data_IF_616368422438
#
_entry.id   IF_616368422438
#
_cell.length_a   1.000
_cell.length_b   1.000
_cell.length_c   1.000
_cell.angle_alpha   90.00
_cell.angle_beta   90.00
_cell.angle_gamma   90.00
#
_symmetry.space_group_name_H-M   'P 1'
#
loop_
_entity.id
_entity.type
_entity.pdbx_description
1 polymer ?
#
# COMPACT_ATOMS: atom_id res chain seq x y z
N UNK A 1 25.93 -44.14 10.70
CA UNK A 1 25.30 -43.36 9.75
C UNK A 1 25.20 -42.35 10.77
N UNK A 2 25.14 -40.82 10.24
CA UNK A 2 24.42 -39.69 10.79
C UNK A 2 23.35 -40.13 11.24
N UNK A 3 23.07 -39.94 12.38
CA UNK A 3 21.81 -39.74 13.15
C UNK A 3 20.44 -38.00 12.26
N UNK A 4 19.19 -38.67 12.44
CA UNK A 4 18.26 -38.01 11.52
C UNK A 4 18.55 -36.49 12.03
N UNK A 5 18.14 -35.43 11.34
CA UNK A 5 18.08 -34.15 11.61
C UNK A 5 16.86 -33.67 12.31
N UNK A 6 17.05 -32.56 13.02
CA UNK A 6 15.88 -31.99 13.87
C UNK A 6 15.90 -30.69 13.64
N UNK A 7 14.79 -30.05 12.96
CA UNK A 7 14.16 -29.36 12.88
C UNK A 7 13.79 -28.31 13.83
N UNK A 8 13.79 -26.50 14.05
CA UNK A 8 13.56 -26.26 15.04
C UNK A 8 13.16 -24.67 14.01
N UNK A 9 11.97 -24.16 14.24
CA UNK A 9 11.71 -22.99 14.06
C UNK A 9 11.63 -22.16 15.02
N UNK A 10 12.15 -20.73 15.44
CA UNK A 10 11.91 -19.69 16.19
C UNK A 10 11.87 -18.20 15.54
N UNK A 11 10.84 -18.15 16.14
CA UNK A 11 10.27 -16.39 16.14
C UNK A 11 10.94 -15.58 17.16
N UNK A 12 11.62 -14.47 16.92
CA UNK A 12 12.04 -13.50 17.55
C UNK A 12 12.82 -14.52 18.88
N UNK A 13 13.84 -14.91 18.51
CA UNK A 13 14.19 -16.05 19.71
C UNK A 13 13.18 -16.97 20.80
N UNK A 14 12.05 -17.24 19.90
CA UNK A 14 11.09 -18.05 20.59
C UNK A 14 10.65 -19.24 19.96
N UNK A 15 10.84 -20.68 20.08
CA UNK A 15 10.55 -21.48 19.17
C UNK A 15 8.85 -21.72 19.29
N UNK A 16 9.05 -21.43 17.36
CA UNK A 16 7.68 -21.60 17.20
C UNK A 16 6.98 -23.44 17.16
N UNK A 17 6.01 -23.58 17.45
CA UNK A 17 5.26 -24.61 17.02
C UNK A 17 3.95 -24.53 16.19
N UNK A 18 3.20 -25.84 16.06
CA UNK A 18 2.48 -25.66 15.88
C UNK A 18 1.05 -25.58 16.40
N UNK A 19 0.30 -24.45 15.70
CA UNK A 19 -1.23 -24.03 16.78
C UNK A 19 -2.42 -24.23 15.66
N UNK A 20 -3.41 -23.06 15.91
CA UNK A 20 -4.60 -23.06 15.26
C UNK A 20 -4.28 -21.73 13.74
N UNK A 21 -2.95 -21.27 13.75
CA UNK A 21 -2.69 -20.29 12.56
C UNK A 21 -1.38 -20.88 12.38
N UNK A 22 -0.68 -21.19 13.13
CA UNK A 22 0.80 -21.79 12.68
C UNK A 22 0.87 -23.50 11.79
N UNK A 23 1.24 -23.27 10.80
CA UNK A 23 1.16 -25.30 10.53
C UNK A 23 2.82 -25.12 10.29
N UNK A 24 3.64 -26.24 10.38
CA UNK A 24 5.08 -26.39 10.37
C UNK A 24 4.89 -28.08 9.69
N UNK A 25 5.26 -28.23 8.84
CA UNK A 25 5.47 -29.30 8.01
C UNK A 25 6.56 -30.19 7.70
N UNK A 26 7.51 -31.05 8.02
CA UNK A 26 8.55 -31.51 8.05
C UNK A 26 8.54 -32.69 6.79
N UNK A 27 9.34 -32.16 5.80
CA UNK A 27 9.53 -33.54 4.80
C UNK A 27 10.98 -34.10 5.07
N UNK A 28 11.19 -34.76 3.71
CA UNK A 28 13.30 -34.81 4.12
C UNK A 28 14.42 -34.47 3.72
N UNK A 29 14.00 -33.32 3.10
CA UNK A 29 14.70 -32.32 2.04
C UNK A 29 14.50 -30.89 2.54
N UNK A 30 13.19 -30.60 2.87
CA UNK A 30 12.58 -29.32 3.18
C UNK A 30 11.64 -29.11 4.42
N UNK A 31 11.66 -28.30 4.97
CA UNK A 31 10.24 -27.33 6.41
C UNK A 31 9.16 -26.55 5.42
N UNK A 32 7.74 -26.71 5.61
CA UNK A 32 7.10 -25.46 5.29
C UNK A 32 6.71 -24.86 6.13
N UNK A 33 7.08 -23.83 6.65
CA UNK A 33 5.69 -22.79 7.64
C UNK A 33 4.97 -21.97 7.08
N UNK A 34 3.66 -22.52 7.37
CA UNK A 34 2.26 -21.79 6.65
C UNK A 34 1.72 -20.43 7.90
N UNK A 35 1.79 -19.43 7.81
CA UNK A 35 0.71 -18.54 8.54
C UNK A 35 -0.11 -18.21 7.77
N UNK A 36 -1.50 -18.68 8.10
CA UNK A 36 -2.73 -18.15 6.76
C UNK A 36 -2.72 -16.68 7.33
N UNK A 37 -3.76 -15.52 6.43
CA UNK A 37 -4.17 -14.28 6.69
C UNK A 37 -3.53 -13.41 7.22
N UNK A 38 -1.85 -13.18 6.96
CA UNK A 38 -0.72 -12.54 8.11
C UNK A 38 -1.21 -11.32 8.58
N UNK A 39 -0.45 -11.43 9.87
CA UNK A 39 -0.99 -9.65 10.33
C UNK A 39 0.28 -9.23 10.68
N UNK A 40 0.29 -7.57 10.80
CA UNK A 40 1.74 -7.18 11.17
C UNK A 40 2.79 -8.29 12.61
N UNK A 41 1.46 -8.88 13.49
CA UNK A 41 2.40 -9.22 14.37
C UNK A 41 3.12 -10.43 13.58
N UNK A 42 2.80 -11.10 12.77
CA UNK A 42 3.58 -12.17 11.86
C UNK A 42 4.95 -12.05 11.41
N UNK A 43 5.54 -10.28 11.64
CA UNK A 43 6.71 -10.21 11.56
C UNK A 43 7.81 -10.13 12.49
N UNK A 44 8.43 -10.54 11.78
CA UNK A 44 9.97 -10.61 13.05
C UNK A 44 11.49 -11.22 12.26
N UNK A 45 11.69 -12.17 12.67
CA UNK A 45 13.20 -12.58 13.35
C UNK A 45 13.43 -14.18 13.13
N UNK A 46 12.68 -14.95 11.86
CA UNK A 46 12.90 -16.00 12.45
C UNK A 46 13.92 -17.11 12.01
N UNK A 47 14.11 -18.05 12.63
CA UNK A 47 15.52 -18.50 12.23
C UNK A 47 14.96 -20.16 12.41
N UNK A 48 15.32 -20.71 11.18
CA UNK A 48 15.23 -22.48 11.15
C UNK A 48 16.88 -23.06 11.89
N UNK A 49 16.31 -23.72 12.84
CA UNK A 49 17.93 -24.14 13.34
C UNK A 49 17.72 -25.75 12.82
N UNK A 50 18.65 -26.43 12.36
CA UNK A 50 18.37 -28.18 11.66
C UNK A 50 19.89 -28.47 12.98
N UNK A 51 20.00 -29.28 13.09
CA UNK A 51 21.31 -29.99 14.29
C UNK A 51 20.85 -32.08 14.40
N UNK A 52 22.21 -32.37 13.94
CA UNK A 52 22.24 -34.00 14.04
C UNK A 52 23.66 -34.33 14.89
N UNK A 53 23.80 -35.42 14.99
CA UNK A 53 25.04 -35.38 16.19
C UNK A 53 26.54 -35.22 15.51
N UNK A 54 26.40 -35.04 13.93
CA UNK A 54 27.43 -34.57 13.33
C UNK A 54 27.42 -32.40 13.85
N UNK A 55 26.91 -31.44 13.94
CA UNK A 55 26.78 -30.37 14.49
C UNK A 55 25.15 -29.64 14.08
N UNK A 56 25.45 -28.59 14.06
CA UNK A 56 23.99 -27.94 13.71
C UNK A 56 24.42 -26.52 12.83
N UNK A 57 23.39 -26.24 12.05
CA UNK A 57 23.14 -24.67 11.36
C UNK A 57 22.05 -24.09 11.97
N UNK A 58 22.67 -22.31 11.85
CA UNK A 58 21.19 -21.94 12.18
C UNK A 58 20.95 -20.91 10.93
N UNK A 59 19.88 -20.53 10.24
CA UNK A 59 19.69 -19.90 9.08
C UNK A 59 18.14 -18.97 9.69
N UNK A 60 18.71 -17.70 9.81
CA UNK A 60 18.08 -16.29 10.08
C UNK A 60 17.44 -16.18 8.65
N UNK A 61 16.33 -15.44 8.87
CA UNK A 61 15.27 -15.41 8.08
C UNK A 61 14.67 -14.16 8.59
N UNK A 62 14.58 -12.35 7.68
CA UNK A 62 13.67 -11.39 8.88
C UNK A 62 12.43 -11.33 7.44
N UNK A 63 11.11 -11.89 7.88
CA UNK A 63 9.83 -11.72 7.74
C UNK A 63 9.49 -9.90 7.69
N UNK A 64 8.52 -9.81 6.56
CA UNK A 64 8.47 -8.31 6.64
C UNK A 64 7.11 -8.44 5.90
N UNK A 65 5.48 -8.13 6.78
CA UNK A 65 4.48 -8.47 6.36
C UNK A 65 3.84 -6.63 5.99
N UNK A 66 4.02 -6.67 4.39
CA UNK A 66 3.54 -5.39 3.17
C UNK A 66 2.23 -5.47 3.32
N UNK A 67 1.45 -4.56 3.80
CA UNK A 67 0.16 -4.44 2.97
C UNK A 67 -0.02 -3.25 2.02
N UNK A 68 -0.53 -2.96 0.93
CA UNK A 68 -1.28 -1.24 0.51
C UNK A 68 -1.01 -0.45 1.66
N UNK A 69 -0.87 0.75 0.95
CA UNK A 69 -1.13 1.87 2.40
C UNK A 69 -2.42 1.96 2.55
N UNK A 70 -2.75 2.84 3.51
CA UNK A 70 -4.30 3.37 3.67
C UNK A 70 -4.62 4.46 2.46
N UNK A 71 -6.07 4.93 2.83
CA UNK A 71 -6.16 6.19 1.72
C UNK A 71 -4.95 7.76 2.44
N UNK A 72 -4.99 8.51 1.33
CA UNK A 72 -4.35 9.45 1.85
C UNK A 72 -5.37 10.00 2.65
N UNK A 73 -4.49 11.05 3.67
CA UNK A 73 -5.82 11.65 4.83
C UNK A 73 -6.45 12.67 4.03
N UNK A 74 -7.43 12.65 4.78
CA UNK A 74 -8.58 14.05 4.05
C UNK A 74 -8.45 14.85 4.98
N UNK A 75 -9.22 16.08 4.53
CA UNK A 75 -10.28 16.05 3.29
C UNK A 75 -8.97 16.51 2.24
N UNK A 76 -9.46 16.19 0.59
CA UNK A 76 -9.06 16.36 -0.55
C UNK A 76 -9.10 18.03 -0.77
N UNK A 77 -7.76 18.58 -0.52
CA UNK A 77 -8.38 20.10 -0.72
C UNK A 77 -8.28 20.43 -1.81
N UNK A 78 -8.77 21.37 -2.73
CA UNK A 78 -9.11 21.76 -4.22
C UNK A 78 -9.26 23.27 -4.17
N UNK A 79 -7.53 23.95 -4.64
CA UNK A 79 -7.25 25.26 -4.98
C UNK A 79 -6.89 25.83 -6.44
N UNK A 80 -6.54 27.09 -6.40
CA UNK A 80 -6.19 27.43 -7.99
C UNK A 80 -7.11 26.89 -8.65
N UNK A 81 -8.19 27.38 -8.77
CA UNK A 81 -9.42 26.62 -9.65
C UNK A 81 -9.37 27.65 -11.02
N UNK A 82 -9.07 27.22 -11.89
CA UNK A 82 -9.18 27.70 -13.29
C UNK A 82 -10.11 27.36 -14.47
N UNK A 83 -10.16 27.81 -15.89
CA UNK A 83 -10.77 26.72 -16.58
C UNK A 83 -10.14 25.71 -17.18
N UNK A 84 -8.97 25.62 -17.00
CA UNK A 84 -7.95 24.26 -17.33
C UNK A 84 -6.95 23.63 -16.63
N UNK A 85 -7.16 23.79 -15.52
CA UNK A 85 -6.45 23.51 -14.22
C UNK A 85 -7.35 23.61 -12.81
N UNK A 86 -6.87 22.68 -11.86
CA UNK A 86 -7.24 23.05 -10.26
C UNK A 86 -5.82 22.35 -9.71
N UNK A 87 -5.40 22.75 -8.60
CA UNK A 87 -4.32 22.17 -7.77
C UNK A 87 -4.66 21.08 -6.50
N UNK A 88 -4.57 20.13 -6.59
CA UNK A 88 -5.13 19.10 -5.47
C UNK A 88 -3.92 19.23 -4.46
N UNK A 89 -4.31 19.15 -2.95
CA UNK A 89 -3.45 18.91 -1.90
C UNK A 89 -4.39 18.00 -0.87
N UNK A 90 -3.27 17.05 -0.62
CA UNK A 90 -3.79 16.13 0.16
C UNK A 90 -2.88 15.82 1.51
N UNK A 91 -2.60 14.89 2.76
CA UNK A 91 -1.93 14.40 3.81
C UNK A 91 -1.49 12.90 3.39
N UNK A 92 -0.48 12.72 3.94
CA UNK A 92 0.27 11.21 3.99
C UNK A 92 -1.39 10.34 4.10
N UNK A 93 -0.54 9.08 4.02
CA UNK A 93 -2.00 7.74 4.86
C UNK A 93 -1.19 7.84 6.31
N UNK A 94 -2.51 7.39 6.62
CA UNK A 94 -1.75 7.37 8.66
C UNK A 94 -1.06 5.99 8.63
N UNK A 95 -1.07 5.18 7.69
CA UNK A 95 -0.29 3.51 7.83
C UNK A 95 -0.11 3.32 6.31
N UNK A 96 1.27 3.41 6.06
CA UNK A 96 1.94 3.25 4.88
C UNK A 96 1.77 1.20 4.61
N UNK A 97 1.40 0.83 5.11
CA UNK A 97 1.31 -0.61 5.24
C UNK A 97 2.55 -1.92 5.26
N UNK A 98 3.17 -1.12 5.60
CA UNK A 98 4.29 -1.54 6.25
C UNK A 98 5.73 -1.44 5.56
N UNK A 99 5.54 -0.68 4.56
CA UNK A 99 6.28 -0.12 3.70
C UNK A 99 6.11 0.99 2.51
N UNK A 100 7.12 1.84 2.78
CA UNK A 100 7.16 3.33 2.81
C UNK A 100 6.41 3.80 1.08
N UNK A 101 5.35 4.88 0.99
CA UNK A 101 5.17 5.48 0.09
C UNK A 101 5.84 5.94 -0.57
N UNK A 102 5.82 5.13 -1.91
CA UNK A 102 6.67 5.84 -3.48
C UNK A 102 6.02 6.73 -4.50
N UNK A 103 4.72 6.57 -4.25
CA UNK A 103 3.82 8.12 -4.72
C UNK A 103 2.76 7.55 -4.47
N UNK A 104 1.78 8.44 -5.40
CA UNK A 104 0.61 8.86 -5.81
C UNK A 104 -0.05 8.88 -7.35
N UNK A 105 -1.05 8.20 -7.11
CA UNK A 105 -2.00 8.40 -8.41
C UNK A 105 -3.01 9.03 -7.91
N UNK A 106 -3.43 10.18 -8.93
CA UNK A 106 -4.33 11.38 -9.04
C UNK A 106 -4.99 11.04 -10.37
N UNK A 107 -6.67 11.05 -10.23
CA UNK A 107 -7.53 10.74 -11.08
C UNK A 107 -8.80 11.58 -11.44
N UNK A 108 -9.52 11.88 -12.31
CA UNK A 108 -10.28 12.58 -12.17
C UNK A 108 -11.58 12.06 -12.78
N UNK A 109 -12.84 12.70 -12.80
CA UNK A 109 -14.11 12.21 -13.48
C UNK A 109 -14.34 13.69 -13.57
N UNK A 110 -14.91 13.64 -15.26
CA UNK A 110 -15.77 14.77 -15.75
C UNK A 110 -17.45 14.07 -15.41
N UNK A 111 -18.19 15.02 -14.79
CA UNK A 111 -19.62 14.72 -13.88
C UNK A 111 -20.53 15.72 -14.89
N UNK A 112 -20.01 16.33 -15.89
CA UNK A 112 -20.79 17.14 -16.38
C UNK A 112 -22.08 16.88 -17.63
N UNK A 113 -21.53 15.66 -18.12
CA UNK A 113 -22.13 14.98 -19.21
C UNK A 113 -22.43 13.49 -18.74
N UNK A 114 -22.86 13.61 -17.70
CA UNK A 114 -23.20 11.63 -17.18
C UNK A 114 -21.52 10.79 -17.15
N UNK A 115 -20.97 11.03 -17.43
CA UNK A 115 -19.52 10.27 -17.93
C UNK A 115 -19.45 9.75 -16.79
N UNK A 116 -19.08 8.49 -16.86
CA UNK A 116 -18.68 7.71 -14.84
C UNK A 116 -17.19 7.18 -15.08
N UNK A 117 -16.57 7.75 -16.10
CA UNK A 117 -15.22 6.85 -16.00
C UNK A 117 -13.84 7.87 -15.06
N UNK A 118 -13.65 7.21 -14.31
CA UNK A 118 -12.52 7.84 -13.66
C UNK A 118 -10.85 8.13 -15.03
N UNK A 119 -10.25 9.21 -14.81
CA UNK A 119 -9.48 9.08 -15.78
C UNK A 119 -7.75 9.36 -15.09
N UNK A 120 -7.20 8.28 -15.67
CA UNK A 120 -5.83 8.56 -14.44
C UNK A 120 -5.03 10.29 -15.10
N UNK A 121 -4.60 10.87 -14.24
CA UNK A 121 -3.99 11.96 -14.60
C UNK A 121 -2.42 11.97 -14.35
N UNK A 122 -2.04 11.13 -13.43
CA UNK A 122 -0.82 10.49 -13.18
C UNK A 122 -0.96 9.26 -12.41
N UNK A 123 0.36 8.90 -12.38
CA UNK A 123 0.57 7.82 -10.89
C UNK A 123 2.21 7.72 -10.75
N UNK A 124 2.70 9.15 -10.98
CA UNK A 124 4.33 9.16 -10.70
C UNK A 124 4.55 10.64 -9.67
N UNK A 125 3.70 10.68 -8.92
CA UNK A 125 3.44 12.56 -7.80
C UNK A 125 3.96 11.67 -7.15
N UNK A 126 5.29 12.50 -6.44
CA UNK A 126 5.99 12.31 -5.21
C UNK A 126 5.41 12.93 -3.97
N UNK A 127 5.20 13.82 -4.37
CA UNK A 127 4.49 15.34 -3.91
C UNK A 127 3.03 14.92 -3.17
N UNK A 128 2.97 15.43 -2.59
CA UNK A 128 1.39 15.59 -1.51
C UNK A 128 0.54 16.52 -2.25
N UNK A 129 0.87 17.02 -2.90
CA UNK A 129 -0.02 18.37 -4.16
C UNK A 129 0.74 17.93 -5.38
N UNK A 130 -0.79 18.09 -6.31
CA UNK A 130 -0.54 18.07 -8.09
C UNK A 130 -1.65 18.77 -8.38
N UNK A 131 -0.96 19.78 -9.43
CA UNK A 131 -2.12 20.50 -10.30
C UNK A 131 -2.25 19.74 -11.41
N UNK A 132 -3.59 19.20 -11.75
CA UNK A 132 -4.38 18.73 -12.19
C UNK A 132 -4.37 19.29 -13.88
N UNK A 133 -3.76 19.21 -14.99
CA UNK A 133 -4.23 20.17 -16.26
C UNK A 133 -5.21 19.27 -16.88
N UNK A 134 -5.22 20.27 -17.95
CA UNK A 134 -6.51 19.90 -19.18
C UNK A 134 -7.61 19.23 -18.57
N UNK A 135 -8.37 20.32 -17.89
CA UNK A 135 -10.04 20.75 -17.72
C UNK A 135 -10.56 21.59 -18.86
N UNK A 136 -12.10 21.39 -18.97
CA UNK A 136 -12.62 21.79 -19.94
C UNK A 136 -13.48 23.14 -19.25
N UNK A 137 -13.10 24.10 -19.61
CA UNK A 137 -14.29 25.67 -19.29
C UNK A 137 -15.80 24.94 -18.77
N UNK A 138 -16.05 25.20 -17.41
CA UNK A 138 -17.60 25.44 -17.64
C UNK A 138 -18.00 23.88 -16.89
N UNK A 139 -17.06 22.77 -17.02
CA UNK A 139 -17.25 21.30 -16.93
C UNK A 139 -16.98 21.15 -15.26
N UNK A 140 -17.87 20.00 -14.83
CA UNK A 140 -17.78 19.70 -12.92
C UNK A 140 -16.82 18.21 -13.33
N UNK A 141 -15.97 18.34 -12.31
CA UNK A 141 -15.01 17.10 -12.37
C UNK A 141 -14.62 16.77 -10.40
N UNK A 142 -14.96 15.86 -10.20
CA UNK A 142 -14.84 15.03 -9.33
C UNK A 142 -12.77 14.53 -9.38
N UNK A 143 -12.29 14.41 -8.19
CA UNK A 143 -10.99 14.38 -8.35
C UNK A 143 -10.59 13.12 -7.30
N UNK A 144 -9.54 12.03 -7.50
CA UNK A 144 -9.40 11.26 -6.81
C UNK A 144 -7.72 10.90 -6.31
N UNK A 145 -7.71 10.88 -4.96
CA UNK A 145 -5.56 10.47 -4.80
C UNK A 145 -5.58 9.25 -4.11
N UNK A 146 -4.61 8.38 -4.66
CA UNK A 146 -4.41 6.93 -4.17
C UNK A 146 -2.65 6.93 -3.63
N UNK A 147 -2.47 6.17 -2.48
CA UNK A 147 -1.08 6.56 -2.30
C UNK A 147 -0.79 4.89 -3.02
N UNK A 148 0.82 5.01 -3.36
CA UNK A 148 1.05 3.65 -3.83
C UNK A 148 2.50 3.15 -3.02
N UNK A 149 2.09 2.13 -2.45
CA UNK A 149 3.87 1.24 -1.79
C UNK A 149 4.12 0.31 -3.05
N UNK A 150 5.18 -0.88 -2.13
CA UNK A 150 5.91 -1.79 -3.11
C UNK A 150 4.65 -3.24 -3.46
N UNK A 151 3.43 -3.11 -2.33
CA UNK A 151 2.98 -3.94 -2.50
C UNK A 151 1.36 -3.51 -3.32
N UNK A 152 0.97 -2.18 -3.43
CA UNK A 152 0.08 -1.85 -4.20
C UNK A 152 -0.49 -0.29 -4.30
N UNK A 153 -1.51 -0.33 -4.43
CA UNK A 153 -1.97 0.83 -4.43
C UNK A 153 -3.19 1.06 -3.33
N UNK A 154 -3.62 2.11 -2.68
CA UNK A 154 -4.65 2.69 -1.18
C UNK A 154 -6.23 2.62 -2.05
N UNK A 155 -7.09 2.52 -1.61
CA UNK A 155 -8.25 2.73 -1.45
C UNK A 155 -8.42 4.47 -1.38
N UNK A 156 -9.09 5.21 -2.31
CA UNK A 156 -9.18 6.29 -2.94
C UNK A 156 -9.50 7.30 -1.88
N UNK A 157 -8.72 8.72 -1.23
CA UNK A 157 -9.11 9.74 -1.40
C UNK A 157 -10.09 10.42 -2.11
N UNK A 158 -11.57 10.76 -1.90
CA UNK A 158 -12.07 11.31 -2.88
C UNK A 158 -12.14 12.94 -2.79
N UNK A 159 -12.90 14.34 -3.58
CA UNK A 159 -13.04 15.71 -3.68
C UNK A 159 -14.84 15.07 -2.47
N UNK A 160 -14.90 16.24 -1.41
CA UNK A 160 -16.48 16.12 -0.85
C UNK A 160 -17.58 16.83 -1.95
N UNK A 161 -17.07 17.27 -3.12
CA UNK A 161 -17.88 17.91 -3.82
C UNK A 161 -17.43 17.95 -5.12
N UNK A 162 -18.35 17.70 -6.36
CA UNK A 162 -17.56 18.52 -7.47
C UNK A 162 -17.32 19.73 -7.56
N UNK A 163 -16.14 19.98 -8.53
CA UNK A 163 -15.61 21.82 -9.18
C UNK A 163 -15.57 21.80 -10.45
N UNK A 164 -16.33 22.98 -10.42
CA UNK A 164 -16.33 23.32 -11.92
C UNK A 164 -15.45 24.18 -12.34
N UNK A 165 -14.95 23.76 -13.28
CA UNK A 165 -13.56 24.58 -13.87
C UNK A 165 -13.82 25.94 -14.30
N UNK A 166 -13.52 26.90 -13.79
CA UNK A 166 -13.69 28.30 -14.28
C UNK A 166 -12.87 29.28 -13.63
N UNK A 167 -12.85 30.00 -13.86
CA UNK A 167 -11.94 31.48 -13.60
C UNK A 167 -12.59 31.76 -12.53
N UNK A 168 -12.58 32.34 -11.16
CA UNK A 168 -13.02 32.65 -10.08
C UNK A 168 -13.40 33.99 -10.43
N UNK A 169 -12.88 34.94 -11.49
CA UNK A 169 -13.60 36.11 -11.86
C UNK A 169 -13.71 36.38 -13.09
N UNK A 170 -14.67 36.62 -13.87
CA UNK A 170 -14.92 37.31 -15.15
C UNK A 170 -14.93 38.51 -14.82
N UNK A 171 -13.78 39.39 -15.08
CA UNK A 171 -13.83 40.54 -15.25
C UNK A 171 -14.42 41.03 -16.35
N UNK A 172 -15.54 41.51 -16.42
CA UNK A 172 -16.51 42.36 -17.63
C UNK A 172 -15.47 43.53 -17.91
#
# INVERSE_FOLDING_TARGET
GKGPFKFQVNKDGQSLANDDRVRIQEFDDFIVVTIPDTEREDAGKYAINVANDSGSCNVPLKVKIIAPPLPPTGPLEISNVSKDRATLSWKPPKDDGGSKVTGYVVERRDTSKGADAWIPVTQACKETTFTVPSLLDGHEYDFRVMAINENGTSEPLRSTAPTTAKLPFSML
#
